data_IF_589229640531
#
_entry.id   IF_589229640531
#
_cell.length_a   1.000
_cell.length_b   1.000
_cell.length_c   1.000
_cell.angle_alpha   90.00
_cell.angle_beta   90.00
_cell.angle_gamma   90.00
#
_symmetry.space_group_name_H-M   'P 1'
#
loop_
_entity.id
_entity.type
_entity.pdbx_description
1 polymer ?
#
# COMPACT_ATOMS: atom_id res chain seq x y z
N UNK A 1 31.86 -32.12 12.33
CA UNK A 1 32.06 -32.31 11.04
C UNK A 1 30.93 -32.07 10.43
N UNK A 2 30.61 -30.78 9.53
CA UNK A 2 29.79 -30.20 8.83
C UNK A 2 29.29 -31.01 7.63
N UNK A 3 28.61 -30.67 7.73
CA UNK A 3 27.25 -31.12 6.28
C UNK A 3 26.09 -30.11 6.29
N UNK A 4 26.54 -29.24 5.73
CA UNK A 4 25.61 -27.96 4.98
C UNK A 4 25.24 -28.98 3.54
N UNK A 5 23.94 -29.69 3.63
CA UNK A 5 22.98 -30.57 3.09
C UNK A 5 22.35 -29.04 1.60
N UNK A 6 22.92 -28.89 0.50
CA UNK A 6 22.65 -27.75 -0.71
C UNK A 6 21.37 -28.10 -0.88
N UNK A 7 20.40 -26.76 -0.83
CA UNK A 7 19.33 -27.13 -1.20
C UNK A 7 19.55 -26.87 -2.99
N UNK A 8 19.18 -27.96 -3.29
CA UNK A 8 19.04 -28.04 -4.74
C UNK A 8 18.16 -27.21 -5.44
N UNK A 9 18.57 -26.77 -6.28
CA UNK A 9 18.06 -25.90 -7.13
C UNK A 9 16.40 -26.56 -7.86
N UNK A 10 15.67 -25.64 -7.30
CA UNK A 10 14.09 -26.45 -7.58
C UNK A 10 14.35 -25.13 -8.81
N UNK A 11 13.71 -25.93 -9.98
CA UNK A 11 13.36 -25.30 -11.35
C UNK A 11 12.56 -23.96 -11.24
N UNK A 12 13.37 -22.71 -11.59
CA UNK A 12 12.89 -21.84 -12.19
C UNK A 12 11.31 -21.49 -12.34
N UNK A 13 10.47 -21.95 -11.19
CA UNK A 13 9.41 -20.89 -10.84
C UNK A 13 9.32 -19.66 -10.92
N UNK A 14 9.20 -18.36 -11.21
CA UNK A 14 8.88 -17.01 -11.19
C UNK A 14 7.82 -16.65 -10.37
N UNK A 15 8.64 -16.93 -8.92
CA UNK A 15 7.95 -16.49 -7.49
C UNK A 15 6.71 -15.02 -7.84
N UNK A 16 5.76 -15.09 -8.72
CA UNK A 16 5.21 -13.57 -8.94
C UNK A 16 3.54 -14.46 -8.71
N UNK A 17 3.28 -13.30 -8.10
CA UNK A 17 1.79 -12.60 -8.20
C UNK A 17 0.87 -13.53 -9.17
N UNK A 18 -0.64 -13.85 -8.95
CA UNK A 18 -1.23 -14.27 -10.27
C UNK A 18 -2.14 -13.17 -10.52
N UNK A 19 -2.23 -13.18 -11.97
CA UNK A 19 -2.84 -11.72 -12.57
C UNK A 19 -1.71 -10.40 -12.55
N UNK A 20 -0.76 -10.28 -12.35
CA UNK A 20 0.33 -9.47 -11.90
C UNK A 20 -0.08 -7.75 -12.46
N UNK A 21 -0.61 -7.91 -13.78
CA UNK A 21 -0.79 -6.83 -14.52
C UNK A 21 -1.89 -6.17 -14.33
N UNK A 22 -2.95 -6.85 -13.09
CA UNK A 22 -4.19 -6.70 -12.70
C UNK A 22 -4.09 -5.93 -11.86
N UNK A 23 -4.75 -4.37 -11.26
CA UNK A 23 -5.13 -3.90 -10.44
C UNK A 23 -6.08 -4.55 -9.27
N UNK A 24 -5.55 -5.62 -8.45
CA UNK A 24 -7.08 -6.00 -7.61
C UNK A 24 -6.29 -5.99 -6.19
N UNK A 25 -6.92 -4.93 -5.33
CA UNK A 25 -6.29 -4.73 -4.06
C UNK A 25 -6.67 -6.11 -2.99
N UNK A 26 -8.48 -6.58 -4.07
CA UNK A 26 -9.41 -7.83 -2.98
C UNK A 26 -7.68 -9.38 -2.69
N UNK A 27 -6.79 -9.50 -3.25
CA UNK A 27 -5.86 -10.74 -3.50
C UNK A 27 -5.22 -10.42 -2.23
N UNK A 28 -4.97 -9.50 -1.41
CA UNK A 28 -4.10 -9.13 -0.05
C UNK A 28 -5.05 -9.37 1.25
N UNK A 29 -6.49 -9.59 0.78
CA UNK A 29 -7.20 -9.81 2.13
C UNK A 29 -7.49 -10.93 2.64
N UNK A 30 -6.93 -12.37 2.39
CA UNK A 30 -7.02 -13.54 2.93
C UNK A 30 -6.38 -14.31 3.48
N UNK A 31 -5.11 -13.37 3.30
CA UNK A 31 -3.57 -14.31 4.30
C UNK A 31 -3.27 -13.37 4.63
N UNK A 32 -3.23 -13.37 6.17
CA UNK A 32 -2.43 -12.30 7.39
C UNK A 32 -0.73 -12.01 7.36
N UNK A 33 -0.26 -13.22 6.57
CA UNK A 33 1.12 -13.27 6.44
C UNK A 33 2.07 -12.72 5.21
N UNK A 34 1.09 -13.16 3.96
CA UNK A 34 1.46 -12.98 2.54
C UNK A 34 0.45 -12.25 1.69
N UNK A 35 -0.64 -12.43 2.36
CA UNK A 35 -1.64 -11.30 1.42
C UNK A 35 -1.95 -11.99 0.41
N UNK A 36 -2.06 -13.12 0.04
CA UNK A 36 -2.60 -14.27 -1.28
C UNK A 36 -0.71 -14.10 -2.07
N UNK A 37 0.09 -13.53 -1.64
CA UNK A 37 1.33 -13.79 -1.96
C UNK A 37 2.52 -14.89 -2.32
N UNK A 38 2.56 -15.50 -3.44
CA UNK A 38 3.59 -16.71 -2.88
C UNK A 38 4.65 -17.07 -1.92
N UNK A 39 4.82 -16.03 -1.57
CA UNK A 39 6.06 -15.34 -0.55
C UNK A 39 6.42 -14.53 0.06
N UNK A 40 6.62 -13.68 1.55
CA UNK A 40 6.51 -12.67 2.23
C UNK A 40 8.00 -11.58 1.56
N UNK A 41 8.83 -12.37 0.42
CA UNK A 41 9.42 -11.40 -0.30
C UNK A 41 8.63 -10.92 -2.01
N UNK A 42 7.63 -11.32 -2.09
CA UNK A 42 6.72 -10.79 -3.58
C UNK A 42 6.07 -9.48 -3.41
N UNK A 43 6.26 -8.94 -1.87
CA UNK A 43 5.46 -7.49 -1.75
C UNK A 43 6.73 -6.62 -1.10
N UNK A 44 7.05 -5.52 -1.44
CA UNK A 44 8.24 -5.41 -0.70
C UNK A 44 8.44 -3.60 -1.22
N UNK A 45 7.70 -2.96 -0.82
CA UNK A 45 7.11 -1.38 -1.26
C UNK A 45 8.18 -0.50 -0.45
N UNK A 46 8.33 -1.02 1.00
CA UNK A 46 9.66 -0.60 1.89
C UNK A 46 10.32 -1.20 2.32
N UNK A 47 10.76 -2.03 1.22
CA UNK A 47 11.94 -3.00 1.63
C UNK A 47 11.77 -3.82 2.85
N UNK A 48 12.98 -4.92 3.20
CA UNK A 48 12.97 -5.79 4.34
C UNK A 48 14.31 -5.57 5.01
N UNK A 49 13.89 -6.13 5.77
CA UNK A 49 15.21 -6.16 7.02
C UNK A 49 16.07 -5.33 7.81
N UNK A 50 16.82 -5.06 8.32
CA UNK A 50 17.65 -4.49 9.44
C UNK A 50 17.71 -2.63 8.65
N UNK A 51 17.81 -2.83 7.05
CA UNK A 51 17.64 -1.66 6.21
C UNK A 51 16.27 -1.03 5.75
N UNK A 52 15.46 -1.48 5.82
CA UNK A 52 14.04 -1.28 5.91
C UNK A 52 13.30 0.35 5.79
N UNK A 53 12.70 1.10 5.58
CA UNK A 53 12.42 1.85 5.40
C UNK A 53 11.47 1.99 7.39
N UNK A 54 12.13 3.43 7.47
CA UNK A 54 11.85 3.65 9.32
C UNK A 54 10.06 4.02 9.03
N UNK A 55 10.23 4.79 7.74
CA UNK A 55 9.03 5.55 7.66
C UNK A 55 7.70 4.59 7.35
N UNK A 56 7.90 3.16 7.42
CA UNK A 56 7.06 2.07 7.13
C UNK A 56 5.62 2.70 7.66
N UNK A 57 5.52 2.76 9.13
CA UNK A 57 4.17 3.01 9.37
C UNK A 57 3.60 4.00 9.12
N UNK A 58 4.55 5.07 8.90
CA UNK A 58 4.15 7.00 8.80
C UNK A 58 3.64 6.75 7.60
N UNK A 59 4.47 6.20 6.28
CA UNK A 59 3.83 6.18 5.23
C UNK A 59 2.68 5.53 4.64
N UNK A 60 2.04 4.37 5.20
CA UNK A 60 1.34 3.56 5.01
C UNK A 60 0.19 4.38 6.09
N UNK A 61 0.59 4.95 7.40
CA UNK A 61 -0.84 5.89 7.63
C UNK A 61 -1.41 7.08 7.21
N UNK A 62 -0.32 8.23 6.40
CA UNK A 62 -0.61 9.33 5.50
C UNK A 62 -1.22 8.36 4.53
N UNK A 63 -1.08 7.70 3.28
CA UNK A 63 -1.44 7.21 2.72
C UNK A 63 -2.87 6.72 3.12
N UNK A 64 -3.32 5.76 3.81
CA UNK A 64 -4.57 5.56 4.33
C UNK A 64 -5.70 6.54 4.53
N UNK A 65 -4.92 7.35 5.77
CA UNK A 65 -5.72 8.96 5.60
C UNK A 65 -6.31 9.78 4.41
N UNK A 66 -4.96 9.98 3.87
CA UNK A 66 -5.37 10.40 2.53
C UNK A 66 -6.32 10.53 1.36
N UNK A 67 -6.20 8.88 1.05
CA UNK A 67 -6.89 8.15 0.34
C UNK A 67 -8.37 7.79 1.01
N UNK A 68 -8.35 7.83 2.16
CA UNK A 68 -9.37 7.51 2.86
C UNK A 68 -10.42 8.73 2.54
N UNK A 69 -10.06 10.07 2.99
CA UNK A 69 -10.25 11.12 3.06
C UNK A 69 -11.24 11.85 1.46
N UNK A 70 -10.08 11.50 0.53
CA UNK A 70 -10.11 11.78 -0.86
C UNK A 70 -11.56 10.76 -1.42
N UNK A 71 -11.58 9.67 -1.11
CA UNK A 71 -12.98 8.88 -1.57
C UNK A 71 -13.82 8.95 -0.74
N UNK A 72 -13.86 9.45 0.49
CA UNK A 72 -15.03 10.01 0.88
C UNK A 72 -16.08 11.36 0.37
N UNK A 73 -15.04 12.32 0.11
CA UNK A 73 -15.59 13.58 -0.07
C UNK A 73 -15.41 14.24 -1.11
N UNK A 74 -14.77 12.75 -2.51
CA UNK A 74 -14.60 13.58 -3.83
C UNK A 74 -15.00 11.96 -4.59
N UNK A 75 -15.79 12.41 -5.85
CA UNK A 75 -15.80 11.61 -6.56
C UNK A 75 -14.50 11.70 -8.14
N UNK A 76 -13.62 10.61 -8.71
CA UNK A 76 -12.60 11.04 -9.59
C UNK A 76 -13.01 10.42 -10.93
N UNK A 77 -12.75 11.23 -11.90
CA UNK A 77 -13.14 10.24 -13.24
C UNK A 77 -11.75 10.56 -13.80
N UNK A 78 -10.96 9.61 -14.30
CA UNK A 78 -9.60 9.95 -15.65
C UNK A 78 -10.24 10.37 -16.56
N UNK A 79 -9.77 11.01 -17.20
CA UNK A 79 -9.52 12.06 -18.31
C UNK A 79 -9.00 11.04 -19.66
N UNK A 80 -8.14 9.95 -19.09
CA UNK A 80 -7.54 9.82 -20.32
C UNK A 80 -7.86 8.66 -21.11
N UNK A 81 -7.89 8.68 -22.80
CA UNK A 81 -7.89 7.30 -23.31
C UNK A 81 -7.06 6.30 -22.91
N UNK A 82 -7.88 4.81 -22.65
CA UNK A 82 -6.79 3.73 -21.95
C UNK A 82 -5.50 3.23 -21.72
N UNK A 83 -4.73 4.05 -22.74
CA UNK A 83 -3.73 3.71 -22.86
C UNK A 83 -2.77 4.20 -21.59
N UNK A 84 -1.74 3.25 -21.07
CA UNK A 84 -0.84 3.81 -19.84
C UNK A 84 -0.46 4.73 -19.98
N UNK A 85 -0.39 5.41 -18.38
CA UNK A 85 0.27 6.34 -18.50
C UNK A 85 1.84 6.29 -18.49
N UNK A 86 2.19 7.39 -19.59
CA UNK A 86 3.84 7.23 -19.58
C UNK A 86 4.76 7.40 -17.65
N UNK A 87 5.37 7.25 -18.34
CA UNK A 87 6.42 7.03 -16.24
C UNK A 87 7.87 7.07 -16.52
N UNK A 88 8.12 7.45 -15.97
CA UNK A 88 9.52 8.06 -16.26
C UNK A 88 10.58 7.67 -14.96
N UNK A 89 11.82 6.96 -14.99
CA UNK A 89 12.52 6.05 -14.10
C UNK A 89 13.64 7.74 -13.54
N UNK A 90 13.36 8.33 -12.16
CA UNK A 90 14.01 9.17 -11.57
C UNK A 90 14.71 8.57 -10.30
N UNK A 91 14.83 9.85 -9.31
CA UNK A 91 15.08 9.47 -7.99
C UNK A 91 14.04 8.57 -7.76
N UNK A 92 12.65 8.64 -7.97
CA UNK A 92 11.07 7.98 -7.84
C UNK A 92 10.71 7.42 -8.65
N UNK A 93 9.79 6.97 -9.20
CA UNK A 93 9.14 6.88 -10.04
C UNK A 93 8.50 7.75 -10.56
N UNK A 94 8.32 8.65 -11.51
CA UNK A 94 7.24 9.42 -11.93
C UNK A 94 6.81 9.31 -13.08
N UNK A 95 5.51 10.25 -13.18
CA UNK A 95 4.88 10.39 -14.49
C UNK A 95 5.27 11.20 -15.57
N UNK A 96 5.38 10.78 -16.80
CA UNK A 96 6.00 11.83 -18.10
C UNK A 96 5.32 12.49 -18.51
N UNK A 97 5.12 13.72 -17.78
CA UNK A 97 4.08 14.62 -18.43
C UNK A 97 2.84 14.75 -17.24
N UNK A 98 1.61 15.02 -17.78
CA UNK A 98 0.57 15.39 -16.63
C UNK A 98 -0.48 14.04 -17.43
N UNK A 99 -1.03 13.48 -15.99
CA UNK A 99 -2.47 12.75 -15.77
C UNK A 99 -4.11 14.00 -15.62
N UNK A 100 -4.33 13.99 -16.21
CA UNK A 100 -5.41 14.67 -16.27
C UNK A 100 -6.86 14.11 -15.17
N UNK A 101 -7.28 14.59 -14.15
CA UNK A 101 -8.30 13.68 -13.67
C UNK A 101 -9.26 15.15 -13.12
N UNK A 102 -10.53 14.92 -13.46
CA UNK A 102 -11.57 15.48 -12.79
C UNK A 102 -12.28 15.24 -11.63
N UNK A 103 -12.52 16.36 -10.86
CA UNK A 103 -12.52 16.08 -9.29
C UNK A 103 -14.10 16.42 -9.61
N UNK A 104 -15.21 15.88 -8.57
CA UNK A 104 -16.59 16.88 -8.21
C UNK A 104 -16.46 16.24 -7.01
N UNK A 105 -17.00 17.11 -5.76
CA UNK A 105 -17.70 16.68 -4.50
C UNK A 105 -19.07 15.78 -4.39
N UNK A 106 -18.47 14.23 -3.45
CA UNK A 106 -19.83 13.93 -3.34
C UNK A 106 -20.48 14.49 -2.79
N UNK A 107 -21.86 14.77 -3.03
CA UNK A 107 -22.74 14.94 -2.31
C UNK A 107 -23.03 14.26 -1.20
N UNK A 108 -22.95 15.06 -0.11
CA UNK A 108 -22.62 13.79 1.18
C UNK A 108 -24.15 13.44 1.63
N UNK A 109 -24.76 12.44 2.27
CA UNK A 109 -25.02 11.97 3.23
C UNK A 109 -25.12 12.47 4.45
N UNK A 110 -26.61 12.91 4.26
CA UNK A 110 -26.61 13.89 5.56
C UNK A 110 -26.60 12.74 7.16
N UNK A 111 -25.45 13.39 7.74
CA UNK A 111 -25.23 12.63 9.33
C UNK A 111 -25.28 11.40 9.64
N UNK A 112 -23.81 10.98 9.52
CA UNK A 112 -23.38 10.13 10.86
C UNK A 112 -22.55 11.66 11.60
N UNK A 113 -23.12 11.69 12.84
CA UNK A 113 -22.64 12.74 14.03
C UNK A 113 -21.58 11.58 14.43
N UNK A 114 -20.06 11.66 14.12
CA UNK A 114 -19.28 10.93 15.21
C UNK A 114 -19.36 11.88 16.26
N UNK A 115 -19.81 11.36 17.51
CA UNK A 115 -19.78 11.68 18.70
C UNK A 115 -18.52 11.91 19.12
N UNK A 116 -17.65 12.96 19.14
CA UNK A 116 -15.99 13.49 19.96
C UNK A 116 -16.65 12.58 21.37
N UNK A 117 -15.96 11.23 21.48
CA UNK A 117 -15.81 10.61 22.65
C UNK A 117 -14.81 11.59 23.20
N UNK A 118 -14.69 11.97 24.54
CA UNK A 118 -14.21 12.89 25.31
C UNK A 118 -13.14 12.16 25.71
N UNK A 119 -11.96 12.62 25.17
CA UNK A 119 -10.67 12.44 25.44
C UNK A 119 -10.31 12.23 26.64
N UNK A 120 -10.25 11.61 27.77
CA UNK A 120 -9.70 11.00 29.11
C UNK A 120 -8.09 10.88 28.17
N UNK A 121 -7.56 11.78 28.71
CA UNK A 121 -6.23 11.94 29.15
C UNK A 121 -5.30 10.83 29.90
N UNK A 122 -5.45 9.35 29.83
CA UNK A 122 -4.79 8.36 30.47
C UNK A 122 -3.32 8.41 30.29
N UNK A 123 -2.93 9.52 31.02
CA UNK A 123 -1.16 9.40 31.25
C UNK A 123 -0.34 8.01 31.60
N UNK A 124 -0.24 7.33 30.21
CA UNK A 124 0.31 6.36 29.85
C UNK A 124 2.23 6.30 30.47
N UNK A 125 2.60 6.56 31.68
CA UNK A 125 3.81 6.32 31.78
C UNK A 125 4.91 5.37 31.09
N UNK A 126 5.57 5.59 29.98
CA UNK A 126 6.19 4.77 29.22
C UNK A 126 7.61 4.53 30.22
N UNK A 127 7.96 3.02 30.62
CA UNK A 127 9.36 3.42 31.30
C UNK A 127 9.99 2.85 29.90
N UNK A 128 11.13 4.02 30.09
CA UNK A 128 12.45 3.69 29.04
C UNK A 128 13.14 2.41 29.68
N UNK A 129 13.45 1.91 28.33
CA UNK A 129 14.54 0.68 28.99
C UNK A 129 15.11 1.20 27.55
#
# INVERSE_FOLDING_TARGET
GGGVGTAAADGGKRRRVERAKEFDPRRWLDDPIAGGAPSAFSWLPFGAGPRGCLGTRLGLTEVTLAVSRMLRDFEFEFEGEGAPLPVKYDLTLNLDGAAWCGIRERCGDEGEKVEEGEEEEEEVDVPFF
#
